data_IF_657602030882
#
_entry.id   IF_657602030882
#
_cell.length_a   1.000
_cell.length_b   1.000
_cell.length_c   1.000
_cell.angle_alpha   90.00
_cell.angle_beta   90.00
_cell.angle_gamma   90.00
#
_symmetry.space_group_name_H-M   'P 1'
#
loop_
_entity.id
_entity.type
_entity.pdbx_description
1 polymer ?
#
# COMPACT_ATOMS: atom_id res chain seq x y z
N UNK A 1 21.87 -5.93 -8.29
CA UNK A 1 20.48 -5.89 -9.12
C UNK A 1 19.37 -7.01 -9.33
N UNK A 2 19.83 -8.12 -8.90
CA UNK A 2 18.26 -8.83 -8.60
C UNK A 2 17.62 -8.29 -7.68
N UNK A 3 17.12 -7.83 -6.55
CA UNK A 3 16.86 -7.71 -5.91
C UNK A 3 15.69 -6.29 -6.28
N UNK A 4 16.03 -5.33 -7.02
CA UNK A 4 15.45 -4.49 -7.61
C UNK A 4 14.54 -5.18 -8.82
N UNK A 5 15.10 -5.87 -9.53
CA UNK A 5 14.10 -6.22 -10.99
C UNK A 5 12.45 -6.82 -10.25
N UNK A 6 13.30 -7.75 -9.10
CA UNK A 6 11.72 -9.17 -8.33
C UNK A 6 10.68 -7.75 -7.48
N UNK A 7 11.28 -6.98 -7.09
CA UNK A 7 10.17 -5.61 -6.74
C UNK A 7 9.33 -5.34 -7.59
N UNK A 8 9.95 -4.77 -8.47
CA UNK A 8 9.35 -3.87 -9.84
C UNK A 8 8.22 -4.84 -10.47
N UNK A 9 8.85 -6.34 -10.60
CA UNK A 9 7.67 -7.26 -11.14
C UNK A 9 6.43 -7.61 -10.63
N UNK A 10 7.21 -7.53 -8.75
CA UNK A 10 5.85 -8.18 -8.11
C UNK A 10 4.71 -6.53 -8.14
N UNK A 11 5.24 -5.38 -8.03
CA UNK A 11 4.10 -4.53 -7.86
C UNK A 11 3.24 -4.63 -9.53
N UNK A 12 4.37 -4.75 -10.48
CA UNK A 12 3.13 -4.93 -11.81
C UNK A 12 2.38 -5.68 -12.26
N UNK A 13 2.66 -7.17 -11.29
CA UNK A 13 1.52 -8.41 -10.92
C UNK A 13 0.32 -7.58 -10.32
N UNK A 14 0.72 -6.67 -9.20
CA UNK A 14 -0.50 -6.43 -7.99
C UNK A 14 -1.37 -5.60 -8.72
N UNK A 15 -0.98 -4.71 -9.79
CA UNK A 15 -1.63 -3.72 -10.49
C UNK A 15 -2.46 -4.30 -11.50
N UNK A 16 -2.28 -5.33 -11.91
CA UNK A 16 -2.90 -6.73 -12.89
C UNK A 16 -3.81 -6.92 -12.46
N UNK A 17 -3.59 -7.79 -10.91
CA UNK A 17 -4.35 -8.26 -10.41
C UNK A 17 -5.65 -7.48 -9.44
N UNK A 18 -5.12 -6.04 -9.22
CA UNK A 18 -6.62 -5.13 -8.65
C UNK A 18 -7.17 -5.05 -9.89
N UNK A 19 -6.73 -4.51 -11.18
CA UNK A 19 -7.50 -4.39 -12.00
C UNK A 19 -8.62 -5.62 -13.01
N UNK A 20 -7.42 -6.84 -12.96
CA UNK A 20 -8.36 -7.99 -13.25
C UNK A 20 -9.85 -8.64 -11.89
N UNK A 21 -8.93 -8.05 -10.49
CA UNK A 21 -10.27 -8.14 -9.74
C UNK A 21 -11.44 -6.96 -9.56
N UNK A 22 -10.88 -6.00 -10.33
CA UNK A 22 -11.92 -4.76 -10.09
C UNK A 22 -11.38 -4.24 -8.55
N UNK A 23 -11.07 -4.48 -7.76
CA UNK A 23 -10.19 -4.35 -6.55
C UNK A 23 -9.92 -2.57 -6.73
N UNK A 24 -9.78 -1.76 -7.50
CA UNK A 24 -9.37 -0.53 -7.64
C UNK A 24 -10.16 0.46 -7.24
N UNK A 25 -11.43 0.61 -7.01
CA UNK A 25 -12.12 1.39 -6.51
C UNK A 25 -12.63 1.05 -4.85
N UNK A 26 -12.21 -0.36 -4.37
CA UNK A 26 -12.10 -0.58 -3.50
C UNK A 26 -11.89 0.22 -2.10
N UNK A 27 -12.73 0.66 -1.36
CA UNK A 27 -11.78 1.07 -0.01
C UNK A 27 -10.81 0.74 0.84
N UNK A 28 -9.37 0.73 1.08
CA UNK A 28 -8.82 0.53 1.93
C UNK A 28 -9.14 0.75 3.30
N UNK A 29 -9.47 -0.88 4.15
CA UNK A 29 -10.56 -0.14 5.64
C UNK A 29 -9.49 -0.24 6.57
N UNK A 30 -8.11 -1.33 6.36
CA UNK A 30 -7.18 -1.70 7.41
C UNK A 30 -6.00 -1.11 7.05
N UNK A 31 -5.88 -0.65 7.81
CA UNK A 31 -4.62 0.12 8.34
C UNK A 31 -3.74 -0.21 9.57
N UNK A 32 -2.59 -0.21 9.64
CA UNK A 32 -1.60 0.29 11.16
C UNK A 32 -0.78 1.45 11.17
N UNK A 33 -0.98 2.34 11.54
CA UNK A 33 0.22 3.17 12.44
C UNK A 33 1.44 2.62 12.86
N UNK A 34 2.91 3.07 11.84
CA UNK A 34 4.19 3.10 12.56
C UNK A 34 4.43 3.83 13.18
N UNK A 35 4.57 4.22 14.72
CA UNK A 35 4.65 5.05 16.12
C UNK A 35 5.90 4.21 16.74
N UNK A 36 7.11 5.29 16.72
CA UNK A 36 7.68 5.08 17.72
C UNK A 36 7.49 5.04 18.96
N UNK A 37 8.73 5.01 19.94
CA UNK A 37 8.36 5.18 21.33
C UNK A 37 8.45 6.58 22.07
N UNK A 38 8.34 7.26 21.10
CA UNK A 38 8.16 9.12 21.45
C UNK A 38 6.44 9.25 20.74
N UNK A 39 6.04 8.44 20.69
CA UNK A 39 4.49 8.48 20.15
C UNK A 39 4.37 9.12 18.62
N UNK A 40 5.94 9.25 17.90
CA UNK A 40 6.17 9.69 16.82
C UNK A 40 5.58 8.98 15.81
N UNK A 41 4.70 9.48 14.49
CA UNK A 41 4.30 8.51 13.51
C UNK A 41 5.51 8.44 12.91
N UNK A 42 5.86 7.23 11.64
CA UNK A 42 6.45 7.21 10.82
C UNK A 42 6.26 6.81 9.63
N UNK A 43 4.66 6.36 9.00
CA UNK A 43 3.93 6.04 8.23
C UNK A 43 3.05 5.08 8.85
N UNK A 44 2.31 4.49 8.08
CA UNK A 44 1.12 3.91 7.71
C UNK A 44 1.77 2.63 6.72
N UNK A 45 1.06 1.22 7.59
CA UNK A 45 0.78 0.15 6.74
C UNK A 45 -0.63 -0.25 6.14
N UNK A 46 -0.63 -0.41 4.61
CA UNK A 46 -1.81 -0.78 4.46
C UNK A 46 -2.43 -1.84 3.99
N UNK A 47 -3.11 -2.65 4.26
CA UNK A 47 -3.30 -4.02 3.95
C UNK A 47 -4.62 -4.21 3.25
N UNK A 48 -4.13 -4.82 1.33
CA UNK A 48 -4.82 -4.50 0.20
C UNK A 48 -5.23 -6.41 0.22
N UNK A 49 -6.37 -6.92 0.80
CA UNK A 49 -6.90 -8.03 0.50
C UNK A 49 -7.21 -8.73 -0.72
N UNK A 50 -6.87 -9.56 -1.70
CA UNK A 50 -7.43 -9.78 -2.54
C UNK A 50 -8.17 -11.28 -2.46
N UNK A 51 -8.60 -12.46 -3.44
CA UNK A 51 -8.61 -13.94 -3.32
C UNK A 51 -7.73 -14.33 -3.29
N UNK A 52 -6.40 -14.34 -3.05
CA UNK A 52 -5.55 -15.60 -3.07
C UNK A 52 -4.37 -14.86 -2.31
N UNK A 53 -4.38 -13.73 -1.65
CA UNK A 53 -3.59 -12.98 -0.83
C UNK A 53 -3.78 -11.94 -0.40
N UNK A 54 -2.78 -11.26 1.01
CA UNK A 54 -3.08 -10.07 1.39
C UNK A 54 -1.78 -9.03 1.03
N UNK A 55 -1.82 -7.90 0.57
CA UNK A 55 -0.19 -7.22 0.51
C UNK A 55 -0.72 -6.02 1.18
N UNK A 56 0.66 -5.85 1.38
CA UNK A 56 1.29 -5.08 2.35
C UNK A 56 1.61 -3.72 1.75
N UNK A 57 1.53 -2.74 1.83
CA UNK A 57 1.57 -1.43 1.21
C UNK A 57 1.78 -0.39 2.30
N UNK A 58 3.53 0.05 2.36
CA UNK A 58 3.78 0.77 3.48
C UNK A 58 3.84 2.30 2.59
N UNK A 59 2.98 2.87 2.98
CA UNK A 59 3.23 4.56 3.05
C UNK A 59 4.44 5.45 4.41
N UNK A 60 5.64 6.05 3.79
CA UNK A 60 6.02 6.82 4.82
C UNK A 60 5.48 8.07 5.35
N UNK A 61 5.95 8.68 6.73
CA UNK A 61 5.36 9.75 6.89
C UNK A 61 6.36 10.63 5.83
N UNK A 62 5.82 11.95 5.56
CA UNK A 62 4.31 12.65 6.44
C UNK A 62 3.36 12.16 5.25
N UNK A 63 3.35 11.65 4.46
CA UNK A 63 1.97 11.23 3.00
C UNK A 63 1.00 10.52 3.33
N UNK A 64 1.58 9.04 4.85
CA UNK A 64 0.62 8.66 4.84
C UNK A 64 -0.46 9.66 5.48
N UNK A 65 -0.49 10.51 6.19
CA UNK A 65 -1.99 11.88 6.88
C UNK A 65 -2.79 12.05 6.52
N UNK A 66 -2.44 12.21 4.75
CA UNK A 66 -3.55 12.75 3.98
C UNK A 66 -4.13 11.55 3.12
N UNK A 67 -3.52 10.28 3.44
CA UNK A 67 -4.71 8.84 2.84
C UNK A 67 -5.10 8.26 3.68
N UNK A 68 -4.93 8.79 5.19
CA UNK A 68 -5.71 8.74 6.29
C UNK A 68 -6.95 9.45 6.62
N UNK A 69 -6.55 10.73 6.60
CA UNK A 69 -7.84 11.84 6.13
C UNK A 69 -9.40 11.83 5.41
N UNK A 70 -8.55 11.05 4.34
CA UNK A 70 -9.40 10.53 3.46
C UNK A 70 -10.32 9.07 2.89
N UNK A 71 -10.93 9.07 1.49
CA UNK A 71 -11.47 7.94 1.32
C UNK A 71 -10.35 7.55 0.77
N UNK A 72 -9.42 6.30 1.18
CA UNK A 72 -8.38 5.64 0.24
C UNK A 72 -8.68 4.49 -0.72
N UNK A 73 -8.70 4.67 -1.60
CA UNK A 73 -9.29 3.32 -2.34
C UNK A 73 -7.65 2.54 -2.96
N UNK A 74 -7.92 1.15 -3.22
CA UNK A 74 -6.36 0.66 -3.59
C UNK A 74 -5.75 1.09 -4.47
N UNK A 75 -6.68 1.55 -6.09
CA UNK A 75 -6.03 2.25 -7.15
C UNK A 75 -5.09 3.63 -6.89
N UNK A 76 -5.63 4.67 -5.32
CA UNK A 76 -5.06 5.89 -5.24
C UNK A 76 -3.75 5.18 -4.34
N UNK A 77 -4.30 4.10 -3.77
CA UNK A 77 -2.37 3.73 -2.64
C UNK A 77 -1.72 3.01 -3.64
N UNK A 78 -2.29 1.98 -4.45
CA UNK A 78 -1.19 1.78 -5.67
C UNK A 78 0.17 3.12 -6.26
N UNK A 79 -0.83 3.71 -6.73
CA UNK A 79 -0.45 4.95 -7.53
C UNK A 79 0.35 5.77 -6.97
N UNK A 80 0.33 5.99 -5.37
CA UNK A 80 1.35 6.51 -5.02
C UNK A 80 2.55 6.49 -4.67
N UNK A 81 3.82 7.46 -4.98
CA UNK A 81 4.63 7.37 -5.57
C UNK A 81 5.88 7.23 -4.68
N UNK A 82 5.25 7.00 -3.02
CA UNK A 82 5.76 6.71 -1.91
C UNK A 82 5.33 5.22 -1.39
N UNK A 83 4.53 5.01 -1.89
CA UNK A 83 4.27 3.52 -1.57
C UNK A 83 4.81 2.79 -1.98
N UNK A 84 5.70 1.75 -0.41
CA UNK A 84 6.34 0.47 -0.51
C UNK A 84 5.69 -0.96 -0.66
N UNK A 85 5.65 -1.69 -1.68
CA UNK A 85 5.04 -2.99 -1.59
C UNK A 85 6.23 -3.79 -0.34
N UNK A 86 5.46 -4.05 0.56
CA UNK A 86 6.40 -5.46 1.47
C UNK A 86 5.90 -6.52 1.11
N UNK A 87 6.75 -7.65 0.63
CA UNK A 87 6.33 -8.74 0.33
C UNK A 87 7.16 -9.79 1.44
#
# INVERSE_FOLDING_TARGET
MVILAKQIDTMQQLIQLVEKEKLGSQLVTQHTLIIDDKQVSHGALFFVKTARKTFKIMVPSPFHEALLAGKLTVQSLMKHPEAMLLS
#
